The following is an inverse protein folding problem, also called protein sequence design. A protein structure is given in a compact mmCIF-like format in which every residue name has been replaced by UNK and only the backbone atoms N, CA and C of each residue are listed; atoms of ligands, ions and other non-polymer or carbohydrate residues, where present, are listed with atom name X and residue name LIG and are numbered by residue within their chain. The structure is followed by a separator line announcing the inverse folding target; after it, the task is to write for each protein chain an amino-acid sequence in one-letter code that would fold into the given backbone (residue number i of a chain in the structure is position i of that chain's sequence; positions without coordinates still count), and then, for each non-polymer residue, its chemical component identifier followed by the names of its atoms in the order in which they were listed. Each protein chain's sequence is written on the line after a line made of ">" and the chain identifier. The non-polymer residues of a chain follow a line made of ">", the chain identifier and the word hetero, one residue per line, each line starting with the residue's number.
data_IF_482911679274
#
_entry.id   IF_482911679274
#
_cell.length_a   1.000
_cell.length_b   1.000
_cell.length_c   1.000
_cell.angle_alpha   90.00
_cell.angle_beta   90.00
_cell.angle_gamma   90.00
#
_symmetry.space_group_name_H-M   'P 1'
#
loop_
_entity.id
_entity.type
_entity.pdbx_description
1 polymer ?
#
# COMPACT_ATOMS: atom_id res chain seq x y z
N UNK A 1 30.70 9.73 -1.06
CA UNK A 1 29.25 9.53 -0.80
C UNK A 1 29.40 10.44 0.60
N UNK A 2 28.32 11.52 0.11
CA UNK A 2 28.43 12.11 1.63
C UNK A 2 27.34 11.95 2.52
N UNK A 3 27.13 11.21 3.63
CA UNK A 3 26.18 11.19 4.80
C UNK A 3 26.02 12.41 5.08
N UNK A 4 25.02 12.90 5.47
CA UNK A 4 24.70 14.22 6.11
C UNK A 4 24.78 14.01 7.23
N UNK A 5 25.89 15.17 7.85
CA UNK A 5 26.64 15.38 9.16
C UNK A 5 25.35 15.54 10.62
N UNK A 6 24.29 15.22 10.02
CA UNK A 6 23.34 15.15 10.99
C UNK A 6 21.83 14.36 10.89
N UNK A 7 21.67 13.02 10.92
CA UNK A 7 20.29 12.51 10.70
C UNK A 7 19.59 13.37 11.36
N UNK A 8 18.13 13.66 10.20
CA UNK A 8 17.61 14.52 11.02
C UNK A 8 16.63 13.54 11.90
N UNK A 9 16.36 13.96 12.95
CA UNK A 9 15.34 13.36 14.19
C UNK A 9 14.10 13.32 13.85
N UNK A 10 13.82 12.87 12.97
CA UNK A 10 12.17 12.85 12.21
C UNK A 10 11.74 11.60 13.30
N UNK A 11 10.52 12.10 14.07
CA UNK A 11 10.31 11.35 14.70
C UNK A 11 9.74 9.95 14.64
N UNK A 12 9.72 8.61 15.76
CA UNK A 12 8.91 7.63 15.63
C UNK A 12 7.63 7.42 14.99
N UNK A 13 7.19 6.08 13.64
CA UNK A 13 6.36 6.01 13.01
C UNK A 13 4.91 5.73 14.17
N UNK A 14 4.14 6.21 14.12
CA UNK A 14 2.45 6.07 14.20
C UNK A 14 2.32 5.33 13.63
N UNK A 15 1.92 3.92 14.27
CA UNK A 15 1.54 2.58 13.95
C UNK A 15 -0.06 2.04 13.85
N UNK A 16 -0.13 1.90 12.75
CA UNK A 16 -1.98 0.93 12.60
C UNK A 16 -1.72 -0.08 13.67
N UNK A 17 -2.89 -0.62 13.88
CA UNK A 17 -2.84 -2.07 14.86
C UNK A 17 -2.47 -3.17 13.34
N UNK A 18 -2.08 -4.67 13.28
CA UNK A 18 -1.56 -4.92 12.62
C UNK A 18 -3.22 -5.42 11.80
N UNK A 19 -2.92 -5.73 10.66
CA UNK A 19 -4.12 -6.29 9.63
C UNK A 19 -4.03 -6.95 8.98
N UNK A 20 -5.13 -7.60 7.83
CA UNK A 20 -5.25 -8.72 6.53
C UNK A 20 -5.47 -7.87 5.90
N UNK A 21 -4.64 -7.62 4.64
CA UNK A 21 -5.27 -7.44 3.31
C UNK A 21 -5.00 -8.51 2.19
N UNK A 22 -6.18 -8.77 1.67
CA UNK A 22 -6.16 -9.58 0.54
C UNK A 22 -5.27 -10.72 0.77
N UNK A 23 -5.77 -11.37 2.02
CA UNK A 23 -5.19 -12.59 2.32
C UNK A 23 -3.80 -13.03 2.52
N UNK A 24 -3.10 -11.20 3.00
CA UNK A 24 -1.70 -11.64 3.49
C UNK A 24 -1.88 -11.09 5.09
N UNK A 25 -1.55 -11.79 6.15
CA UNK A 25 -1.24 -11.06 6.99
C UNK A 25 0.18 -11.44 8.05
N UNK A 26 0.98 -10.77 8.87
CA UNK A 26 0.19 -9.58 9.47
C UNK A 26 0.72 -7.95 8.65
N UNK A 27 -0.20 -7.73 7.97
CA UNK A 27 0.36 -6.35 7.65
C UNK A 27 0.23 -4.82 8.15
N UNK A 28 0.81 -3.90 8.73
CA UNK A 28 1.03 -2.59 9.53
C UNK A 28 1.05 -1.50 8.32
N UNK A 29 0.96 -0.47 9.15
CA UNK A 29 1.15 0.77 8.24
C UNK A 29 1.94 1.53 9.05
N UNK A 30 2.71 2.37 8.45
CA UNK A 30 3.81 2.99 9.41
C UNK A 30 3.83 4.55 8.95
N UNK A 31 3.14 5.83 9.28
CA UNK A 31 3.02 7.08 9.28
C UNK A 31 4.17 7.40 10.22
N UNK A 32 4.52 8.38 8.87
CA UNK A 32 5.34 9.66 9.61
C UNK A 32 5.03 10.93 9.70
N UNK A 33 4.32 11.78 10.13
CA UNK A 33 3.43 13.24 10.07
C UNK A 33 4.65 13.94 9.14
N UNK A 34 5.99 14.04 9.66
CA UNK A 34 7.43 14.75 9.50
C UNK A 34 7.40 14.24 8.31
N UNK A 35 7.72 12.80 7.54
CA UNK A 35 8.40 12.05 6.89
C UNK A 35 9.42 11.44 7.97
N UNK A 36 10.17 11.13 6.53
CA UNK A 36 11.21 10.02 7.12
C UNK A 36 12.95 10.73 6.41
N UNK A 37 14.20 10.30 7.38
CA UNK A 37 15.57 11.17 6.70
C UNK A 37 15.60 11.00 5.19
N UNK A 38 14.82 9.71 4.45
CA UNK A 38 15.21 9.86 3.22
C UNK A 38 13.77 10.78 2.18
N UNK A 39 12.95 11.44 3.27
CA UNK A 39 11.56 11.83 2.38
C UNK A 39 11.68 13.53 2.35
N UNK A 40 11.30 14.41 1.60
CA UNK A 40 11.75 15.56 0.80
C UNK A 40 11.03 16.30 2.66
N UNK A 41 11.55 17.80 2.80
CA UNK A 41 10.83 18.44 4.18
C UNK A 41 9.69 18.71 3.84
N UNK A 42 9.02 18.95 4.87
CA UNK A 42 7.50 19.23 4.65
C UNK A 42 6.56 18.41 4.36
N UNK A 43 7.17 16.78 3.32
CA UNK A 43 6.15 15.64 3.61
C UNK A 43 5.95 14.94 4.29
N UNK A 44 4.78 14.21 4.56
CA UNK A 44 4.41 12.95 5.39
C UNK A 44 5.24 11.70 4.49
N UNK A 45 5.55 10.59 5.26
CA UNK A 45 5.48 9.17 4.74
C UNK A 45 4.70 8.17 5.31
N UNK A 46 3.81 7.77 4.31
CA UNK A 46 3.05 6.80 4.69
C UNK A 46 3.90 5.35 4.10
N UNK A 47 4.22 4.24 5.19
CA UNK A 47 4.54 2.94 4.41
C UNK A 47 3.47 1.89 4.92
N UNK A 48 3.51 0.79 3.92
CA UNK A 48 3.21 -0.58 4.30
C UNK A 48 4.18 -1.43 3.85
N UNK A 49 4.16 -1.72 5.76
CA UNK A 49 4.94 -3.23 6.08
C UNK A 49 4.75 -4.39 6.05
N UNK A 50 5.31 -5.39 5.53
CA UNK A 50 5.01 -6.65 5.25
C UNK A 50 6.05 -7.29 5.80
N UNK A 51 5.97 -8.70 6.47
CA UNK A 51 6.89 -9.95 6.92
C UNK A 51 7.78 -9.83 5.97
N UNK A 52 8.96 -10.36 6.36
CA UNK A 52 10.14 -10.32 5.38
C UNK A 52 9.56 -11.92 4.44
N UNK A 53 10.03 -11.82 3.41
CA UNK A 53 9.37 -12.73 2.30
C UNK A 53 7.66 -12.47 1.55
N UNK A 54 7.52 -11.75 2.00
CA UNK A 54 6.19 -11.68 1.65
C UNK A 54 5.81 -10.39 0.56
N UNK A 55 5.62 -10.79 -0.64
CA UNK A 55 5.19 -10.00 -2.27
C UNK A 55 3.56 -9.64 -2.37
N UNK A 56 3.07 -9.04 -2.35
CA UNK A 56 1.98 -8.56 -2.94
C UNK A 56 1.34 -8.47 -3.97
N UNK A 57 0.55 -9.91 -4.14
CA UNK A 57 0.61 -10.24 -6.03
C UNK A 57 -0.18 -9.28 -6.87
N UNK A 58 -1.28 -8.36 -5.82
CA UNK A 58 -2.20 -6.84 -6.48
C UNK A 58 -1.71 -5.85 -6.11
N UNK A 59 -2.20 -4.95 -6.73
CA UNK A 59 -1.73 -3.59 -7.23
C UNK A 59 -2.93 -2.69 -5.66
N UNK A 60 -1.90 -1.68 -5.21
CA UNK A 60 -2.55 -1.01 -3.71
C UNK A 60 -2.79 0.00 -4.17
N UNK A 61 -3.31 0.60 -3.68
CA UNK A 61 -3.54 2.35 -3.56
C UNK A 61 -3.01 2.80 -1.94
N UNK A 62 -2.49 3.55 -1.40
CA UNK A 62 -2.12 4.37 -0.39
C UNK A 62 -3.07 5.91 -0.05
N UNK A 63 -4.21 6.15 0.61
CA UNK A 63 -4.58 7.75 0.56
C UNK A 63 -4.75 7.99 2.11
N UNK A 64 -4.25 9.09 2.30
CA UNK A 64 -4.28 10.16 3.06
C UNK A 64 -5.45 11.17 3.30
N UNK A 65 -6.47 11.06 4.16
CA UNK A 65 -7.78 12.38 4.33
C UNK A 65 -7.80 12.75 5.51
N UNK A 66 -8.67 14.16 5.47
CA UNK A 66 -9.37 14.76 6.70
C UNK A 66 -10.88 14.91 6.13
N UNK A 67 -11.36 15.53 7.13
CA UNK A 67 -12.87 16.42 6.75
C UNK A 67 -12.67 17.16 5.14
N UNK A 68 -12.10 17.45 5.02
CA UNK A 68 -11.40 18.44 3.97
C UNK A 68 -11.48 18.05 2.49
N UNK A 69 -10.37 17.06 2.52
CA UNK A 69 -9.54 16.70 1.49
C UNK A 69 -8.76 15.68 1.55
N UNK A 70 -8.40 14.89 0.32
CA UNK A 70 -7.89 13.43 0.45
C UNK A 70 -6.75 13.66 -0.65
N UNK A 71 -5.58 12.61 -0.49
CA UNK A 71 -4.81 12.48 -1.26
C UNK A 71 -4.90 10.69 -1.24
N UNK A 72 -4.53 10.21 -2.99
CA UNK A 72 -4.29 9.05 -3.22
C UNK A 72 -3.75 8.75 -4.17
N UNK A 73 -2.83 7.68 -4.00
CA UNK A 73 -1.29 7.38 -4.42
C UNK A 73 -1.38 5.81 -4.97
N UNK A 74 -1.19 5.77 -6.08
CA UNK A 74 -1.62 4.37 -6.76
C UNK A 74 -2.61 4.85 -7.86
N UNK A 75 -2.87 3.29 -8.45
CA UNK A 75 -2.22 2.03 -8.50
C UNK A 75 -1.26 1.72 -8.61
N UNK A 76 -0.42 1.08 -7.34
CA UNK A 76 1.18 0.78 -7.88
C UNK A 76 1.18 -1.07 -7.14
N UNK A 77 2.53 -1.60 -7.39
CA UNK A 77 3.16 -2.72 -6.50
C UNK A 77 3.71 -2.43 -5.30
N UNK A 78 3.66 -3.07 -4.27
CA UNK A 78 4.50 -2.60 -2.89
C UNK A 78 6.08 -2.72 -3.38
N UNK A 79 6.15 -3.14 -4.17
CA UNK A 79 7.75 -3.46 -4.93
C UNK A 79 8.24 -2.15 -5.50
N UNK A 80 6.87 -2.01 -6.03
CA UNK A 80 7.62 -0.78 -7.69
C UNK A 80 8.54 1.08 -7.21
N UNK A 81 9.21 1.42 -7.98
CA UNK A 81 9.91 2.02 -7.70
C UNK A 81 8.39 3.51 -7.20
N UNK A 82 8.01 3.53 -8.28
CA UNK A 82 6.61 4.79 -8.01
C UNK A 82 6.07 4.31 -6.63
N UNK A 83 6.07 3.31 -5.86
CA UNK A 83 5.66 3.00 -4.18
C UNK A 83 6.81 3.18 -3.64
N UNK A 84 8.66 3.18 -3.93
CA UNK A 84 9.06 3.59 -3.21
C UNK A 84 9.24 5.43 -2.90
N UNK A 85 9.09 6.24 -4.09
CA UNK A 85 8.74 7.51 -4.72
C UNK A 85 8.07 7.87 -3.59
N UNK A 86 6.76 7.63 -3.71
CA UNK A 86 5.48 8.03 -3.35
C UNK A 86 4.86 7.98 -1.65
N UNK A 87 5.67 6.74 -1.36
CA UNK A 87 5.19 6.11 -0.17
C UNK A 87 6.61 7.10 1.03
N UNK A 88 7.69 7.65 0.27
CA UNK A 88 8.23 8.70 0.97
C UNK A 88 8.02 9.73 1.25
N UNK A 89 7.42 10.11 0.19
CA UNK A 89 6.63 12.11 -0.24
C UNK A 89 5.04 11.39 -0.45
N UNK A 90 4.25 11.42 0.65
CA UNK A 90 2.65 11.28 0.66
C UNK A 90 2.43 12.42 0.09
N UNK A 91 1.86 13.12 0.96
CA UNK A 91 1.37 14.21 0.94
C UNK A 91 2.14 15.76 1.61
N UNK A 92 2.22 16.70 1.64
CA UNK A 92 2.22 17.99 3.17
C UNK A 92 0.90 17.91 3.76
N UNK A 93 0.92 18.03 4.98
CA UNK A 93 0.26 17.74 6.08
C UNK A 93 -0.27 19.82 6.77
N UNK A 94 -1.04 20.18 6.05
CA UNK A 94 -0.87 21.57 6.33
C UNK A 94 -2.33 22.17 7.29
N UNK A 95 -2.21 23.18 8.01
CA UNK A 95 -3.10 23.57 8.46
C UNK A 95 -3.95 25.00 7.98
N UNK A 96 -5.17 24.84 8.24
CA UNK A 96 -6.41 25.63 7.57
C UNK A 96 -6.19 26.99 7.47
N UNK A 97 -4.50 27.92 8.55
CA UNK A 97 -4.45 28.67 8.52
C UNK A 97 -3.59 29.71 7.29
N UNK A 98 -2.62 28.48 6.37
CA UNK A 98 -2.15 28.50 5.66
C UNK A 98 -2.73 28.60 4.06
N UNK A 99 -3.10 30.08 4.50
CA UNK A 99 -3.75 30.34 3.15
C UNK A 99 -2.77 30.24 1.72
N UNK A 100 -1.79 30.94 1.56
CA UNK A 100 -0.79 30.54 0.82
C UNK A 100 -0.65 29.83 -0.44
N UNK A 101 -0.59 28.18 0.20
CA UNK A 101 -0.71 27.38 -0.45
C UNK A 101 -2.30 26.81 -0.53
N UNK A 102 -3.12 27.18 0.00
CA UNK A 102 -4.67 27.01 -0.68
C UNK A 102 -5.31 27.44 -1.40
N UNK A 103 -4.68 28.43 -1.79
CA UNK A 103 -5.29 29.34 -2.71
C UNK A 103 -4.91 29.02 -4.77
N UNK A 104 -3.85 27.26 -4.35
CA UNK A 104 -3.56 27.15 -5.56
C UNK A 104 -4.14 25.13 -6.19
N UNK A 105 -5.34 25.48 -7.02
CA UNK A 105 -6.08 24.33 -7.42
C UNK A 105 -5.23 23.30 -7.85
N UNK A 106 -3.55 23.51 -8.44
CA UNK A 106 -2.94 22.37 -8.77
C UNK A 106 -2.41 21.80 -7.73
N UNK A 107 -2.27 22.69 -6.76
CA UNK A 107 -1.84 21.40 -5.38
C UNK A 107 -2.43 20.64 -4.49
N UNK A 108 -3.82 20.36 -5.15
CA UNK A 108 -4.83 19.34 -4.30
C UNK A 108 -4.81 18.10 -4.02
N UNK A 109 -3.72 17.54 -5.26
CA UNK A 109 -2.76 16.26 -4.99
C UNK A 109 -1.41 16.05 -4.02
N UNK A 110 -1.50 17.00 -3.69
CA UNK A 110 -0.29 17.33 -3.08
C UNK A 110 -0.17 17.39 -1.31
N UNK A 111 -1.40 18.21 -0.74
CA UNK A 111 -1.47 18.67 0.19
C UNK A 111 -2.74 17.98 1.25
N UNK A 112 -2.75 18.03 2.21
CA UNK A 112 -4.18 17.45 3.36
C UNK A 112 -4.46 18.72 3.99
N UNK A 113 -5.44 18.69 4.30
CA UNK A 113 -5.32 20.24 5.64
C UNK A 113 -6.21 19.17 6.37
N UNK A 114 -5.34 19.47 7.80
CA UNK A 114 -5.15 19.00 9.11
C UNK A 114 -6.91 18.95 9.31
N UNK A 115 -7.81 18.26 10.46
CA UNK A 115 -9.04 18.34 10.37
C UNK A 115 -9.10 19.43 11.62
N UNK A 116 -10.08 19.57 12.14
CA UNK A 116 -10.29 20.80 13.47
C UNK A 116 -9.44 20.58 14.51
N UNK A 117 -9.49 19.31 14.72
CA UNK A 117 -8.65 19.07 16.05
C UNK A 117 -7.03 18.54 15.50
N UNK A 118 -6.69 18.88 14.30
CA UNK A 118 -5.19 18.27 14.06
C UNK A 118 -4.89 16.87 13.12
N UNK A 119 -6.33 16.50 13.23
CA UNK A 119 -6.84 15.22 12.92
C UNK A 119 -6.59 14.33 11.35
N UNK A 120 -5.51 13.14 11.29
CA UNK A 120 -5.74 12.91 9.88
C UNK A 120 -6.03 11.19 10.00
N UNK A 121 -6.65 10.51 8.58
CA UNK A 121 -6.84 9.40 8.30
C UNK A 121 -5.78 8.62 7.39
N UNK A 122 -5.84 7.86 7.82
CA UNK A 122 -4.44 6.86 6.72
C UNK A 122 -4.82 6.07 5.98
N UNK A 123 -4.90 5.03 5.34
CA UNK A 123 -5.19 3.52 4.64
C UNK A 123 -4.72 3.09 3.49
N UNK A 124 -4.52 1.95 2.96
CA UNK A 124 -4.10 1.26 2.06
C UNK A 124 -5.85 0.30 1.67
N UNK A 125 -5.65 0.08 0.32
CA UNK A 125 -6.96 -0.48 -0.13
C UNK A 125 -6.19 -1.31 -1.76
N UNK A 126 -6.81 -2.33 -2.12
CA UNK A 126 -6.39 -3.15 -3.23
C UNK A 126 -7.32 -2.92 -3.99
N UNK A 127 -6.54 -2.37 -5.31
CA UNK A 127 -7.56 -1.90 -6.75
C UNK A 127 -7.92 -3.47 -7.52
N UNK A 128 -9.26 -3.67 -6.95
CA UNK A 128 -10.47 -4.21 -7.86
C UNK A 128 -10.51 -3.65 -9.21
N UNK A 129 -9.40 -3.88 -10.26
CA UNK A 129 -10.28 -3.89 -11.63
C UNK A 129 -8.38 -3.64 -12.42
N UNK A 130 -8.96 -4.36 -13.78
CA UNK A 130 -7.91 -3.86 -14.85
C UNK A 130 -8.35 -3.13 -15.02
N UNK A 131 -6.72 -2.05 -15.47
CA UNK A 131 -6.83 -0.11 -15.89
C UNK A 131 -8.21 0.15 -16.74
N UNK A 132 -8.89 0.91 -16.09
CA UNK A 132 -10.12 1.05 -16.50
C UNK A 132 -9.39 2.14 -18.10
N UNK A 133 -9.63 1.78 -19.61
CA UNK A 133 -9.90 2.59 -20.47
C UNK A 133 -10.64 2.17 -21.18
N UNK A 134 -11.50 3.69 -21.87
CA UNK A 134 -13.03 3.57 -21.94
C UNK A 134 -13.13 3.10 -23.51
N UNK A 135 -13.06 1.54 -23.59
CA UNK A 135 -13.49 1.18 -24.17
C UNK A 135 -13.95 -0.30 -24.56
N UNK A 136 -15.06 -0.84 -24.20
CA UNK A 136 -15.15 -1.89 -25.10
C UNK A 136 -15.74 -3.12 -24.11
N UNK A 137 -16.33 -4.12 -24.11
CA UNK A 137 -17.56 -4.53 -22.99
C UNK A 137 -16.45 -6.05 -22.56
N UNK A 138 -15.93 -5.95 -21.13
CA UNK A 138 -15.79 -6.96 -20.72
C UNK A 138 -16.12 -7.96 -19.49
N UNK A 139 -16.50 -9.56 -19.13
CA UNK A 139 -17.16 -9.96 -18.29
C UNK A 139 -15.76 -10.75 -17.55
N UNK A 140 -15.98 -9.77 -16.12
CA UNK A 140 -14.92 -10.21 -15.14
C UNK A 140 -14.76 -12.57 -14.86
N UNK A 141 -14.17 -12.71 -15.22
CA UNK A 141 -13.64 -14.06 -15.14
C UNK A 141 -12.90 -13.86 -13.52
N UNK A 142 -13.30 -13.93 -12.41
CA UNK A 142 -12.69 -14.11 -11.12
C UNK A 142 -12.99 -15.37 -11.01
N UNK A 143 -12.06 -16.89 -12.40
CA UNK A 143 -12.21 -18.30 -12.01
C UNK A 143 -11.77 -18.27 -10.47
N UNK A 144 -12.06 -18.66 -9.93
CA UNK A 144 -12.04 -18.96 -8.27
C UNK A 144 -11.50 -20.63 -8.27
N UNK A 145 -11.25 -21.00 -9.48
CA UNK A 145 -10.95 -21.80 -9.41
C UNK A 145 -9.47 -22.35 -9.88
N UNK A 146 -9.02 -21.32 -10.65
CA UNK A 146 -7.37 -20.83 -11.12
C UNK A 146 -6.31 -20.96 -9.80
N UNK A 147 -6.81 -19.60 -8.97
CA UNK A 147 -6.13 -19.79 -7.96
C UNK A 147 -6.25 -20.82 -6.98
N UNK A 148 -6.89 -21.57 -6.62
CA UNK A 148 -6.45 -23.01 -6.01
C UNK A 148 -5.88 -23.86 -6.49
N UNK A 149 -5.76 -23.89 -7.81
CA UNK A 149 -5.13 -24.86 -8.88
C UNK A 149 -3.17 -24.45 -8.52
N UNK A 150 -2.81 -23.15 -8.23
CA UNK A 150 -1.76 -22.96 -8.64
C UNK A 150 -1.43 -22.86 -7.31
N UNK A 151 -2.21 -22.80 -5.85
CA UNK A 151 -2.07 -22.67 -4.59
C UNK A 151 -1.57 -24.34 -3.93
N UNK A 152 -1.83 -25.34 -4.50
CA UNK A 152 -1.94 -27.09 -4.77
C UNK A 152 -1.15 -26.91 -5.73
N UNK A 153 -0.23 -26.84 -6.72
CA UNK A 153 0.84 -26.85 -7.35
C UNK A 153 1.98 -26.01 -6.45
N UNK A 154 1.66 -24.81 -6.14
CA UNK A 154 2.82 -24.29 -4.99
C UNK A 154 2.79 -25.27 -3.87
N UNK A 155 2.15 -25.81 -3.38
CA UNK A 155 2.28 -26.89 -2.37
C UNK A 155 3.03 -27.78 -2.24
N UNK A 156 2.79 -28.57 -3.71
CA UNK A 156 3.41 -29.69 -4.29
C UNK A 156 4.69 -29.62 -4.16
N UNK A 157 5.15 -28.49 -4.94
CA UNK A 157 6.95 -28.04 -4.80
C UNK A 157 7.20 -27.80 -3.56
N UNK A 158 6.86 -27.46 -2.52
CA UNK A 158 7.00 -27.33 -1.01
C UNK A 158 7.39 -28.75 -0.09
N UNK A 159 6.59 -29.54 -0.72
CA UNK A 159 6.88 -31.03 -0.40
C UNK A 159 7.41 -31.34 -1.38
N UNK A 160 8.76 -31.59 -0.53
CA UNK A 160 10.00 -32.32 -1.73
C UNK A 160 9.90 -33.86 -2.11
N UNK A 161 8.82 -34.24 -2.65
CA UNK A 161 8.25 -35.82 -3.03
C UNK A 161 7.12 -35.50 -3.99
N UNK A 162 7.63 -35.43 -5.41
CA UNK A 162 6.78 -35.67 -6.43
C UNK A 162 5.63 -37.25 -6.30
N UNK A 163 6.07 -37.78 -5.43
CA UNK A 163 5.63 -38.83 -5.49
C UNK A 163 4.50 -39.62 -4.27
N UNK A 164 4.01 -38.46 -3.25
CA UNK A 164 3.75 -38.94 -1.85
C UNK A 164 2.20 -39.57 -2.63
N UNK A 165 2.29 -41.03 -2.06
CA UNK A 165 1.15 -42.20 -2.31
C UNK A 165 -0.17 -41.18 -1.24
N UNK A 166 -0.22 -40.70 -0.89
CA UNK A 166 -1.15 -40.09 0.12
C UNK A 166 -2.16 -39.16 -0.18
N UNK A 167 -1.45 -37.95 -1.39
CA UNK A 167 -2.28 -37.29 -2.83
C UNK A 167 -3.20 -38.36 -3.50
N UNK A 168 -2.42 -39.47 -4.00
CA UNK A 168 -3.16 -40.59 -5.31
C UNK A 168 -4.37 -41.25 -4.53
N UNK A 169 -4.16 -41.36 -3.20
CA UNK A 169 -5.82 -42.04 -2.76
C UNK A 169 -7.24 -41.22 -2.48
N UNK A 170 -6.58 -39.83 -2.49
CA UNK A 170 -8.09 -39.02 -1.96
C UNK A 170 -8.24 -38.05 -3.41
N UNK A 171 -8.09 -37.64 -3.88
CA UNK A 171 -8.10 -36.84 -5.32
C UNK A 171 -8.71 -37.88 -6.46
N UNK A 172 -8.66 -39.13 -6.18
CA UNK A 172 -9.39 -39.89 -7.37
C UNK A 172 -10.55 -40.33 -6.96
N UNK A 173 -11.13 -40.51 -6.09
CA UNK A 173 -13.01 -40.17 -5.57
C UNK A 173 -13.35 -39.07 -5.03
N UNK A 174 -13.84 -38.23 -5.41
CA UNK A 174 -14.57 -37.75 -5.37
C UNK A 174 -15.15 -36.78 -7.05
#
# INVERSE_FOLDING_TARGET
>A
MLSKRHPKRRGQPIRSQMFNLGGVEPLQLWFYPEGTANSIDGYCSLKLVSPPGWCLPYRIYMFVFSEYNRVVIGPMYRESPDYVSSSLNTCRLVSKENKSLLENAENDSDYVILGPSGNVYVGVGIVDEPVREKSQDYEFKYDWDEGDYDFNQWLKKQTGDPDDEFTEKNVKKT
#
